data_IF_609697130817
#
_entry.id   IF_609697130817
#
_cell.length_a   1.000
_cell.length_b   1.000
_cell.length_c   1.000
_cell.angle_alpha   90.00
_cell.angle_beta   90.00
_cell.angle_gamma   90.00
#
_symmetry.space_group_name_H-M   'P 1'
#
loop_
_entity.id
_entity.type
_entity.pdbx_description
1 polymer ?
#
# COMPACT_ATOMS: atom_id res chain seq x y z
N UNK A 1 -45.46 54.03 -1.56
CA UNK A 1 -46.60 54.90 -2.37
C UNK A 1 -46.67 56.06 -1.94
N UNK A 2 -46.75 56.49 -0.71
CA UNK A 2 -47.22 57.21 -0.01
C UNK A 2 -45.86 58.66 -0.22
N UNK A 3 -44.29 58.20 0.00
CA UNK A 3 -43.08 59.25 0.12
C UNK A 3 -43.21 60.14 -1.90
N UNK A 4 -43.75 58.84 -2.72
CA UNK A 4 -43.91 59.98 -4.15
C UNK A 4 -45.03 60.72 -4.37
N UNK A 5 -45.75 60.25 -3.56
CA UNK A 5 -47.30 60.96 -3.51
C UNK A 5 -46.35 62.62 -2.41
N UNK A 6 -46.22 62.15 -1.67
CA UNK A 6 -45.78 63.65 -0.45
C UNK A 6 -44.37 63.83 -1.52
N UNK A 7 -43.48 64.03 -2.36
CA UNK A 7 -42.66 64.96 -3.35
C UNK A 7 -43.90 65.18 -4.03
N UNK A 8 -44.48 64.93 -5.17
CA UNK A 8 -45.16 65.54 -6.19
C UNK A 8 -45.82 66.48 -5.47
N UNK A 9 -46.66 65.95 -4.34
CA UNK A 9 -47.26 67.00 -3.46
C UNK A 9 -46.90 68.32 -3.09
N UNK A 10 -45.56 68.40 -2.69
CA UNK A 10 -44.40 69.45 -2.12
C UNK A 10 -44.20 70.11 -3.00
N UNK A 11 -43.87 69.34 -4.63
CA UNK A 11 -43.25 70.40 -5.90
C UNK A 11 -44.50 70.76 -6.35
N UNK A 12 -45.94 70.70 -6.43
CA UNK A 12 -46.98 70.88 -7.22
C UNK A 12 -47.16 72.27 -5.73
N UNK A 13 -47.11 72.05 -4.21
CA UNK A 13 -47.53 73.10 -3.28
C UNK A 13 -45.88 74.08 -3.52
N UNK A 14 -44.90 74.54 -3.41
CA UNK A 14 -43.75 74.83 -3.60
C UNK A 14 -44.29 75.73 -5.04
N UNK A 15 -44.79 75.22 -6.57
CA UNK A 15 -44.69 75.90 -7.15
C UNK A 15 -45.84 76.82 -7.79
N UNK A 16 -46.93 76.19 -6.82
CA UNK A 16 -48.30 76.82 -6.69
C UNK A 16 -47.87 77.90 -6.05
N UNK A 17 -47.55 78.06 -4.76
CA UNK A 17 -47.14 79.39 -3.96
C UNK A 17 -45.99 80.20 -4.95
N UNK A 18 -45.75 80.30 -5.39
CA UNK A 18 -44.93 81.07 -6.16
C UNK A 18 -45.68 81.62 -7.65
N UNK A 19 -46.45 81.05 -7.74
CA UNK A 19 -47.89 81.56 -8.70
C UNK A 19 -48.40 82.32 -8.25
N UNK A 20 -49.17 82.30 -6.88
CA UNK A 20 -49.83 83.51 -5.74
C UNK A 20 -49.25 84.46 -5.58
N UNK A 21 -47.97 84.28 -5.44
CA UNK A 21 -47.27 85.70 -5.60
C UNK A 21 -47.33 86.87 -6.34
N UNK A 22 -47.64 86.59 -7.67
CA UNK A 22 -47.91 87.24 -8.88
C UNK A 22 -49.44 87.38 -8.97
N UNK A 23 -50.45 87.05 -7.93
CA UNK A 23 -52.03 87.75 -8.01
C UNK A 23 -52.94 87.41 -8.94
N UNK A 24 -52.24 86.19 -9.50
CA UNK A 24 -54.31 85.85 -10.67
C UNK A 24 -53.64 84.27 -10.19
N UNK A 25 -55.25 83.84 -10.85
CA UNK A 25 -55.21 82.21 -10.72
C UNK A 25 -54.61 81.59 -11.98
N UNK A 26 -54.41 82.49 -12.76
CA UNK A 26 -53.91 81.61 -14.15
C UNK A 26 -52.43 81.18 -14.03
N UNK A 27 -51.50 82.07 -12.86
CA UNK A 27 -50.64 81.73 -12.49
C UNK A 27 -50.21 80.77 -11.33
N UNK A 28 -50.94 80.68 -10.45
CA UNK A 28 -51.01 79.64 -10.17
C UNK A 28 -51.40 77.90 -10.37
N UNK A 29 -52.30 78.02 -11.12
CA UNK A 29 -52.60 76.81 -12.25
C UNK A 29 -51.23 76.33 -13.00
N UNK A 30 -50.70 77.41 -13.77
CA UNK A 30 -49.31 77.50 -14.68
C UNK A 30 -48.10 76.40 -13.57
N UNK A 31 -47.70 77.57 -12.24
CA UNK A 31 -46.82 76.84 -11.46
C UNK A 31 -47.52 75.43 -11.13
N UNK A 32 -48.51 74.92 -10.92
CA UNK A 32 -48.93 73.75 -10.32
C UNK A 32 -48.59 72.72 -11.64
N UNK A 33 -48.96 72.99 -12.43
CA UNK A 33 -48.53 72.20 -13.85
C UNK A 33 -46.67 71.90 -14.09
N UNK A 34 -46.30 73.42 -13.79
CA UNK A 34 -44.82 73.24 -14.03
C UNK A 34 -44.34 72.28 -12.72
N UNK A 35 -44.62 72.64 -11.66
CA UNK A 35 -44.05 71.60 -10.71
C UNK A 35 -44.37 70.61 -10.96
N UNK A 36 -45.42 69.88 -11.37
CA UNK A 36 -45.91 68.48 -11.84
C UNK A 36 -44.81 67.63 -12.61
N UNK A 37 -44.84 68.86 -13.79
CA UNK A 37 -43.95 68.45 -15.07
C UNK A 37 -41.93 68.29 -14.65
N UNK A 38 -41.49 69.28 -13.76
CA UNK A 38 -39.96 69.27 -13.24
C UNK A 38 -40.06 68.01 -12.31
N UNK A 39 -40.88 67.68 -11.63
CA UNK A 39 -40.98 66.12 -10.77
C UNK A 39 -41.24 64.96 -11.62
N UNK A 40 -42.30 65.01 -12.31
CA UNK A 40 -42.04 64.23 -13.73
C UNK A 40 -40.75 63.71 -14.43
N UNK A 41 -40.21 64.93 -14.73
CA UNK A 41 -38.99 64.80 -15.61
C UNK A 41 -37.62 64.34 -14.36
N UNK A 42 -37.65 64.67 -13.04
CA UNK A 42 -36.55 63.99 -12.49
C UNK A 42 -36.88 62.64 -11.89
N UNK A 43 -38.25 62.44 -11.82
CA UNK A 43 -38.57 61.28 -11.63
C UNK A 43 -38.58 60.08 -12.62
N UNK A 44 -38.92 60.69 -13.86
CA UNK A 44 -37.83 59.77 -15.36
C UNK A 44 -36.63 59.56 -15.40
N UNK A 45 -35.57 60.72 -15.42
CA UNK A 45 -34.35 60.60 -15.17
C UNK A 45 -34.20 59.79 -13.92
N UNK A 46 -34.41 59.43 -13.07
CA UNK A 46 -34.11 58.78 -11.80
C UNK A 46 -34.42 57.35 -12.12
N UNK A 47 -35.36 56.97 -12.76
CA UNK A 47 -35.99 55.63 -13.51
C UNK A 47 -35.00 55.29 -14.17
N UNK A 48 -34.36 56.28 -15.76
CA UNK A 48 -33.29 56.10 -16.04
C UNK A 48 -32.29 54.90 -15.71
N UNK A 49 -31.66 56.17 -14.71
CA UNK A 49 -30.32 55.81 -13.88
C UNK A 49 -30.57 54.19 -13.30
N UNK A 50 -31.64 54.20 -12.89
CA UNK A 50 -32.18 52.85 -12.49
C UNK A 50 -32.02 51.91 -13.49
N UNK A 51 -32.43 51.69 -14.78
CA UNK A 51 -32.82 50.71 -15.64
C UNK A 51 -31.21 50.05 -16.22
N UNK A 52 -30.61 52.16 -16.70
CA UNK A 52 -29.42 51.65 -17.14
C UNK A 52 -28.60 51.11 -16.09
N UNK A 53 -28.29 51.48 -15.00
CA UNK A 53 -27.78 50.50 -14.10
C UNK A 53 -28.05 49.12 -13.93
N UNK A 54 -29.25 48.24 -14.41
CA UNK A 54 -29.90 47.33 -14.19
C UNK A 54 -29.39 46.77 -15.40
N UNK A 55 -29.07 47.22 -16.38
CA UNK A 55 -28.32 47.06 -18.23
C UNK A 55 -27.57 45.91 -18.05
N UNK A 56 -26.19 47.57 -17.01
CA UNK A 56 -24.99 46.92 -16.92
C UNK A 56 -24.27 45.64 -16.27
N UNK A 57 -25.45 45.52 -14.95
CA UNK A 57 -25.15 44.53 -13.95
C UNK A 57 -23.82 45.14 -13.07
N UNK A 58 -23.24 46.28 -13.65
CA UNK A 58 -21.95 46.90 -12.47
C UNK A 58 -22.37 46.81 -10.84
N UNK A 59 -22.19 46.08 -10.46
CA UNK A 59 -22.56 46.22 -8.95
C UNK A 59 -21.44 47.02 -8.32
N UNK A 60 -20.27 47.60 -9.06
CA UNK A 60 -19.12 48.32 -8.29
C UNK A 60 -19.74 50.14 -8.60
N UNK A 61 -20.71 50.12 -10.13
CA UNK A 61 -20.94 51.88 -8.98
C UNK A 61 -22.57 52.03 -8.44
N UNK A 62 -22.34 53.02 -8.06
CA UNK A 62 -23.56 52.96 -6.92
C UNK A 62 -24.17 54.50 -7.56
N UNK A 63 -25.49 54.06 -8.15
CA UNK A 63 -26.01 55.48 -7.99
C UNK A 63 -26.66 56.03 -7.51
N UNK A 64 -26.55 57.56 -7.62
CA UNK A 64 -27.12 58.34 -6.37
C UNK A 64 -28.55 58.56 -6.31
N UNK A 65 -29.43 57.97 -6.00
CA UNK A 65 -30.74 57.77 -5.87
C UNK A 65 -31.58 58.23 -4.73
N UNK A 66 -32.52 58.82 -4.68
CA UNK A 66 -33.25 59.16 -3.51
C UNK A 66 -34.80 58.57 -3.91
N UNK A 67 -35.41 58.13 -2.27
CA UNK A 67 -36.94 58.18 -2.35
C UNK A 67 -36.88 56.16 -2.61
N UNK A 68 -37.97 55.73 -3.67
CA UNK A 68 -38.51 54.57 -3.63
C UNK A 68 -37.55 54.26 -4.79
N UNK A 69 -36.92 54.91 -5.51
CA UNK A 69 -35.73 54.32 -6.50
C UNK A 69 -34.52 54.19 -6.07
N UNK A 70 -33.71 54.67 -4.39
CA UNK A 70 -33.19 53.99 -3.89
C UNK A 70 -33.77 53.05 -3.22
N UNK A 71 -34.74 52.19 -2.46
CA UNK A 71 -35.36 51.37 -1.98
C UNK A 71 -35.22 50.12 -3.29
N UNK A 72 -35.72 50.32 -4.29
CA UNK A 72 -35.81 49.33 -5.56
C UNK A 72 -34.17 49.07 -5.79
N UNK A 73 -33.27 49.91 -5.70
CA UNK A 73 -32.05 49.62 -5.96
C UNK A 73 -31.35 48.74 -5.03
N UNK A 74 -31.52 49.27 -3.90
CA UNK A 74 -30.59 47.89 -2.62
C UNK A 74 -31.72 46.96 -2.85
N UNK A 75 -33.06 46.50 -3.09
CA UNK A 75 -33.42 45.14 -3.28
C UNK A 75 -33.00 44.49 -4.44
N UNK A 76 -32.99 45.05 -5.27
CA UNK A 76 -32.35 44.99 -6.69
C UNK A 76 -30.68 44.22 -6.57
N UNK A 77 -29.86 45.20 -6.03
CA UNK A 77 -28.53 44.97 -5.67
C UNK A 77 -28.24 43.84 -4.67
N UNK A 78 -29.34 43.67 -3.74
CA UNK A 78 -29.45 41.94 -2.74
C UNK A 78 -29.66 40.76 -3.80
N UNK A 79 -30.96 41.15 -4.32
CA UNK A 79 -30.85 39.95 -5.13
C UNK A 79 -30.29 39.55 -6.56
N UNK A 80 -29.30 40.19 -6.75
CA UNK A 80 -28.32 39.75 -7.72
C UNK A 80 -26.98 39.62 -6.73
N UNK A 81 -26.47 40.12 -5.54
CA UNK A 81 -25.51 39.39 -5.13
C UNK A 81 -26.40 38.06 -4.56
N UNK A 82 -27.06 37.96 -4.26
CA UNK A 82 -27.66 36.40 -3.46
C UNK A 82 -27.41 35.36 -4.40
N UNK A 83 -28.01 36.03 -5.87
CA UNK A 83 -27.84 34.75 -7.14
C UNK A 83 -26.59 34.80 -7.16
N UNK A 84 -25.26 35.80 -7.67
CA UNK A 84 -23.79 36.08 -7.58
C UNK A 84 -23.51 34.84 -6.61
N UNK A 85 -23.45 35.07 -5.29
CA UNK A 85 -22.99 33.83 -4.03
C UNK A 85 -23.93 32.35 -4.32
N UNK A 86 -25.02 32.27 -4.65
CA UNK A 86 -25.82 30.89 -5.29
C UNK A 86 -24.57 30.22 -6.47
N UNK A 87 -24.54 31.13 -7.55
CA UNK A 87 -23.69 30.33 -8.67
C UNK A 87 -22.31 30.38 -8.27
N UNK A 88 -21.59 31.13 -7.63
CA UNK A 88 -20.22 30.32 -6.98
C UNK A 88 -19.71 30.01 -5.82
N UNK A 89 -21.31 29.76 -5.33
CA UNK A 89 -21.29 28.32 -4.57
C UNK A 89 -21.39 27.06 -4.72
N UNK A 90 -21.98 27.14 -5.72
CA UNK A 90 -22.82 25.84 -6.72
C UNK A 90 -21.37 25.64 -7.64
N UNK A 91 -20.74 26.45 -8.44
CA UNK A 91 -18.91 25.81 -8.89
C UNK A 91 -18.06 25.92 -8.26
N UNK A 92 -17.64 26.43 -6.67
CA UNK A 92 -17.08 25.88 -5.71
C UNK A 92 -17.48 24.46 -5.28
N UNK A 93 -18.44 23.91 -5.27
CA UNK A 93 -18.97 22.94 -5.13
C UNK A 93 -18.74 21.69 -5.91
N UNK A 94 -19.21 22.23 -7.55
CA UNK A 94 -18.78 21.42 -8.25
C UNK A 94 -17.15 20.83 -8.66
N UNK A 95 -16.37 22.29 -8.49
CA UNK A 95 -14.56 21.44 -8.11
C UNK A 95 -14.25 21.20 -7.14
N UNK A 96 -14.99 21.25 -5.84
CA UNK A 96 -14.99 20.33 -4.71
C UNK A 96 -15.08 18.72 -5.24
N UNK A 97 -16.25 18.74 -5.82
CA UNK A 97 -16.64 17.13 -6.13
C UNK A 97 -15.64 16.91 -7.12
N UNK A 98 -15.42 17.95 -8.48
CA UNK A 98 -14.14 16.90 -9.30
C UNK A 98 -13.02 16.37 -8.24
N UNK A 99 -12.58 17.40 -7.49
CA UNK A 99 -11.24 17.42 -6.80
C UNK A 99 -11.14 15.91 -6.17
N UNK A 100 -12.12 16.13 -5.63
CA UNK A 100 -12.33 14.70 -4.67
C UNK A 100 -12.33 13.29 -5.52
N UNK A 101 -12.78 13.11 -7.25
CA UNK A 101 -13.04 12.25 -7.40
C UNK A 101 -11.26 12.00 -8.10
N UNK A 102 -10.98 13.47 -8.34
CA UNK A 102 -9.47 13.27 -9.07
C UNK A 102 -8.45 12.96 -8.04
N UNK A 103 -8.34 12.87 -6.65
CA UNK A 103 -7.69 12.39 -5.67
C UNK A 103 -8.44 10.92 -5.28
N UNK A 104 -9.18 9.94 -6.04
CA UNK A 104 -9.87 9.41 -5.97
C UNK A 104 -8.39 7.90 -6.09
N UNK A 105 -8.40 6.99 -5.45
CA UNK A 105 -7.26 5.82 -5.61
C UNK A 105 -7.53 4.71 -6.56
N UNK A 106 -9.08 4.87 -7.10
CA UNK A 106 -9.48 4.10 -7.83
C UNK A 106 -9.90 4.83 -9.08
N UNK A 107 -9.64 4.37 -10.32
CA UNK A 107 -9.50 4.94 -11.66
C UNK A 107 -11.12 5.27 -11.88
N UNK A 108 -11.40 6.33 -12.64
CA UNK A 108 -12.84 6.83 -12.92
C UNK A 108 -13.04 7.47 -14.13
N UNK A 109 -13.57 6.65 -14.82
CA UNK A 109 -13.90 7.45 -16.86
C UNK A 109 -15.47 7.32 -16.43
N UNK A 110 -15.61 8.42 -17.60
CA UNK A 110 -16.60 8.66 -17.69
C UNK A 110 -16.81 8.81 -19.17
N UNK A 111 -17.89 7.51 -19.69
CA UNK A 111 -18.00 7.41 -21.07
C UNK A 111 -19.54 8.00 -21.85
N UNK A 112 -19.56 8.65 -22.84
CA UNK A 112 -20.50 8.83 -23.46
C UNK A 112 -21.26 7.51 -24.04
N UNK A 113 -22.75 8.46 -24.87
CA UNK A 113 -23.46 6.65 -24.82
C UNK A 113 -22.35 5.59 -26.14
N UNK A 114 -22.21 6.43 -26.77
CA UNK A 114 -20.82 5.52 -27.61
C UNK A 114 -19.52 4.96 -27.49
N UNK A 115 -19.43 5.05 -26.22
CA UNK A 115 -18.11 4.66 -25.55
C UNK A 115 -16.92 5.53 -25.55
N UNK A 116 -17.15 7.12 -26.29
CA UNK A 116 -16.11 7.77 -25.99
C UNK A 116 -16.02 8.41 -24.56
N UNK A 117 -14.65 8.75 -24.04
CA UNK A 117 -14.28 9.20 -23.21
C UNK A 117 -14.95 10.73 -22.81
N UNK A 118 -15.51 10.93 -21.88
CA UNK A 118 -15.92 12.57 -21.78
C UNK A 118 -15.24 12.68 -20.08
N UNK A 119 -14.85 11.80 -19.53
CA UNK A 119 -13.41 12.32 -18.58
C UNK A 119 -13.43 10.95 -18.00
N UNK A 120 -11.61 11.42 -17.57
CA UNK A 120 -10.84 10.46 -16.42
C UNK A 120 -10.38 11.40 -16.07
N UNK A 121 -10.25 10.46 -14.23
CA UNK A 121 -9.12 11.05 -13.04
C UNK A 121 -7.55 10.18 -13.20
N UNK A 122 -6.69 11.13 -12.41
CA UNK A 122 -5.41 10.90 -13.11
C UNK A 122 -4.93 9.61 -12.58
N UNK A 123 -5.71 8.89 -11.68
CA UNK A 123 -5.42 7.26 -11.40
C UNK A 123 -6.15 6.62 -12.53
N UNK A 124 -6.69 6.60 -13.33
CA UNK A 124 -6.84 5.72 -14.23
C UNK A 124 -6.47 5.95 -15.00
N UNK A 125 -6.10 7.47 -15.77
CA UNK A 125 -4.38 7.95 -16.49
C UNK A 125 -3.42 7.02 -16.75
N UNK A 126 -2.88 7.00 -14.92
CA UNK A 126 -2.06 6.13 -14.85
C UNK A 126 -1.99 4.86 -15.57
N UNK A 127 -3.27 4.20 -14.52
CA UNK A 127 -3.51 2.58 -14.41
C UNK A 127 -3.38 2.41 -16.00
N UNK A 128 -4.37 3.30 -16.87
CA UNK A 128 -4.47 2.84 -18.10
C UNK A 128 -3.52 3.70 -19.52
N UNK A 129 -2.69 4.20 -18.80
CA UNK A 129 -1.30 4.61 -19.88
C UNK A 129 -2.39 5.59 -20.94
N UNK A 130 -3.23 6.65 -20.26
CA UNK A 130 -3.92 7.30 -20.88
C UNK A 130 -3.71 8.95 -20.81
N UNK A 131 -3.77 10.04 -21.89
CA UNK A 131 -3.36 11.81 -21.65
C UNK A 131 -4.61 11.86 -21.18
N UNK A 132 -4.58 12.79 -20.26
CA UNK A 132 -6.18 13.76 -19.71
C UNK A 132 -6.28 14.30 -20.78
N UNK A 133 -5.74 14.80 -21.41
CA UNK A 133 -6.27 15.64 -22.72
C UNK A 133 -6.17 15.35 -23.70
N UNK A 134 -5.33 14.12 -24.66
CA UNK A 134 -5.11 13.95 -26.13
C UNK A 134 -6.50 12.81 -26.01
N UNK A 135 -6.82 11.64 -25.11
CA UNK A 135 -7.65 10.93 -25.16
C UNK A 135 -8.92 11.32 -24.87
N UNK A 136 -9.09 12.25 -24.06
CA UNK A 136 -10.59 12.65 -24.44
C UNK A 136 -11.18 12.80 -25.91
N UNK A 137 -12.57 12.23 -25.52
CA UNK A 137 -13.37 12.38 -26.97
C UNK A 137 -13.03 11.03 -27.75
N UNK A 138 -11.82 10.39 -27.71
CA UNK A 138 -11.71 8.71 -28.24
C UNK A 138 -12.42 8.20 -27.76
N UNK A 139 -12.87 7.04 -28.59
CA UNK A 139 -13.09 5.43 -28.05
C UNK A 139 -12.36 4.59 -27.18
N UNK A 140 -12.45 4.53 -26.12
CA UNK A 140 -12.19 3.76 -25.01
C UNK A 140 -11.88 2.28 -25.61
N UNK A 141 -12.64 1.42 -26.11
CA UNK A 141 -11.97 0.53 -27.04
C UNK A 141 -10.60 0.29 -28.39
N UNK A 142 -10.36 1.43 -28.18
CA UNK A 142 -9.17 1.71 -29.78
C UNK A 142 -8.00 2.06 -28.41
N UNK A 143 -8.38 2.11 -26.90
CA UNK A 143 -6.94 2.93 -26.29
C UNK A 143 -6.36 1.59 -25.23
N UNK A 144 -7.94 0.71 -24.99
CA UNK A 144 -7.53 -0.72 -23.92
C UNK A 144 -7.66 -1.54 -25.21
N UNK A 145 -6.08 -1.77 -25.21
CA UNK A 145 -6.15 -3.39 -26.43
C UNK A 145 -5.88 -4.47 -25.89
N UNK A 146 -7.22 -4.84 -24.80
CA UNK A 146 -7.17 -6.19 -24.43
C UNK A 146 -8.35 -6.62 -25.32
N UNK A 147 -8.46 -7.91 -25.81
CA UNK A 147 -9.53 -8.87 -26.45
C UNK A 147 -10.13 -9.39 -25.37
N UNK A 148 -10.37 -9.25 -24.02
CA UNK A 148 -11.18 -9.14 -22.94
C UNK A 148 -12.22 -8.14 -22.92
N UNK A 149 -11.43 -7.31 -22.58
CA UNK A 149 -12.18 -5.81 -22.78
C UNK A 149 -13.55 -5.41 -23.48
N UNK A 150 -12.55 -5.71 -25.10
CA UNK A 150 -13.39 -5.72 -26.25
C UNK A 150 -14.87 -6.37 -25.80
N UNK A 151 -14.70 -7.55 -25.98
CA UNK A 151 -15.47 -8.69 -25.54
C UNK A 151 -16.53 -7.87 -24.97
N UNK A 152 -16.22 -7.80 -23.19
CA UNK A 152 -17.07 -7.16 -22.31
C UNK A 152 -17.63 -5.81 -22.70
N UNK A 153 -17.58 -5.06 -23.39
CA UNK A 153 -18.08 -4.06 -23.56
C UNK A 153 -18.85 -3.73 -24.98
N UNK A 154 -18.76 -4.52 -25.38
CA UNK A 154 -19.82 -5.06 -26.70
C UNK A 154 -20.77 -5.94 -26.29
N UNK A 155 -20.58 -6.87 -25.53
CA UNK A 155 -21.52 -7.69 -25.05
C UNK A 155 -22.76 -7.47 -23.92
N UNK A 156 -22.40 -6.19 -23.51
CA UNK A 156 -23.78 -5.05 -23.04
C UNK A 156 -24.01 -5.83 -21.44
N UNK A 157 -23.21 -6.84 -21.05
CA UNK A 157 -23.14 -7.33 -19.62
C UNK A 157 -22.30 -6.89 -18.36
N UNK A 158 -22.80 -6.19 -18.02
CA UNK A 158 -21.67 -5.67 -16.63
C UNK A 158 -21.96 -6.13 -15.25
N UNK A 159 -22.58 -6.99 -14.92
CA UNK A 159 -23.02 -7.83 -14.02
C UNK A 159 -21.45 -7.81 -13.16
N UNK A 160 -20.32 -8.42 -13.82
CA UNK A 160 -19.25 -8.49 -13.17
C UNK A 160 -17.87 -7.99 -13.49
N UNK A 161 -17.09 -7.86 -12.58
CA UNK A 161 -15.49 -6.99 -13.25
C UNK A 161 -14.91 -8.03 -13.97
N UNK A 162 -14.00 -7.85 -15.10
CA UNK A 162 -13.18 -8.52 -15.70
C UNK A 162 -11.79 -8.08 -15.24
N UNK A 163 -10.88 -8.59 -15.64
CA UNK A 163 -9.21 -8.19 -15.42
C UNK A 163 -8.99 -7.86 -16.48
N UNK A 164 -7.63 -6.87 -16.71
CA UNK A 164 -7.22 -6.32 -18.37
C UNK A 164 -5.17 -6.43 -17.36
N UNK A 165 -4.55 -6.04 -18.47
CA UNK A 165 -3.54 -5.80 -18.45
C UNK A 165 -3.19 -4.37 -18.19
N UNK A 166 -2.64 -3.98 -17.01
CA UNK A 166 -2.48 -1.99 -17.07
C UNK A 166 -0.79 -2.08 -17.57
N UNK A 167 -0.48 -0.50 -17.75
CA UNK A 167 1.03 -0.08 -17.49
C UNK A 167 1.17 -0.21 -15.86
N UNK A 168 1.96 -1.39 -15.92
CA UNK A 168 2.90 -1.25 -14.71
C UNK A 168 4.03 -0.41 -14.20
N UNK A 169 4.15 0.04 -13.13
CA UNK A 169 4.51 1.40 -12.66
C UNK A 169 6.48 0.51 -12.77
N UNK A 170 6.08 -0.91 -12.73
CA UNK A 170 7.68 -1.73 -13.00
C UNK A 170 7.45 -2.61 -14.46
N UNK A 171 9.18 -2.34 -14.55
CA UNK A 171 8.76 -2.99 -15.95
C UNK A 171 8.49 -4.62 -15.44
N UNK A 172 9.03 -4.71 -15.01
CA UNK A 172 9.13 -6.71 -14.14
C UNK A 172 8.38 -7.11 -13.86
N UNK A 173 7.11 -6.26 -13.28
CA UNK A 173 5.99 -6.91 -12.71
C UNK A 173 4.71 -6.16 -14.16
N UNK A 174 3.95 -7.25 -14.54
CA UNK A 174 2.82 -6.61 -15.41
C UNK A 174 1.57 -6.26 -14.28
N UNK A 175 1.42 -4.92 -14.30
CA UNK A 175 -0.14 -4.86 -13.75
C UNK A 175 -1.38 -5.22 -13.32
N UNK A 176 -2.23 -5.58 -12.85
CA UNK A 176 -3.74 -6.28 -13.13
C UNK A 176 -4.52 -5.28 -12.75
N UNK A 177 -5.52 -4.59 -13.88
CA UNK A 177 -6.38 -3.82 -13.40
C UNK A 177 -7.83 -4.39 -13.36
N UNK A 178 -8.41 -4.58 -12.16
CA UNK A 178 -10.01 -4.44 -12.62
C UNK A 178 -10.77 -3.57 -12.86
N UNK A 179 -11.63 -3.69 -13.71
CA UNK A 179 -12.41 -3.28 -14.61
C UNK A 179 -13.72 -3.57 -14.94
N UNK A 180 -14.70 -2.53 -14.18
CA UNK A 180 -15.91 -2.55 -14.09
C UNK A 180 -16.97 -1.51 -14.35
N UNK A 181 -17.82 -1.51 -15.16
CA UNK A 181 -18.38 -0.57 -15.76
C UNK A 181 -20.18 -0.17 -15.42
N UNK A 182 -20.96 0.50 -14.99
CA UNK A 182 -22.10 0.82 -14.45
C UNK A 182 -22.83 2.15 -15.45
N UNK A 183 -23.65 1.26 -16.05
CA UNK A 183 -24.58 2.24 -16.53
C UNK A 183 -25.53 3.29 -15.63
N UNK A 184 -25.02 4.64 -16.16
CA UNK A 184 -25.72 5.83 -15.56
C UNK A 184 -26.53 6.70 -16.64
N UNK A 185 -27.46 7.64 -16.21
CA UNK A 185 -28.17 8.43 -16.75
C UNK A 185 -28.64 8.05 -18.42
N UNK A 186 -29.11 9.06 -19.44
CA UNK A 186 -29.11 8.34 -20.66
C UNK A 186 -28.36 7.82 -20.98
N UNK A 187 -27.95 6.90 -20.90
CA UNK A 187 -26.82 5.28 -22.35
C UNK A 187 -25.27 6.30 -22.09
N UNK A 188 -25.49 6.62 -20.80
CA UNK A 188 -23.50 7.02 -20.31
C UNK A 188 -23.64 6.00 -19.64
N UNK A 189 -21.99 5.73 -19.48
CA UNK A 189 -21.31 4.64 -19.02
C UNK A 189 -20.14 5.13 -17.83
N UNK A 190 -20.30 4.41 -16.13
CA UNK A 190 -19.01 4.57 -15.40
C UNK A 190 -18.26 3.88 -15.34
N UNK A 191 -16.95 3.76 -16.29
CA UNK A 191 -16.07 2.49 -15.91
C UNK A 191 -15.15 2.78 -14.68
N UNK A 192 -15.43 2.27 -13.93
CA UNK A 192 -14.22 2.17 -12.58
C UNK A 192 -13.14 1.18 -12.89
N UNK A 193 -11.75 1.57 -12.73
CA UNK A 193 -10.55 0.49 -12.33
C UNK A 193 -10.13 1.24 -11.41
N UNK A 194 -9.37 -0.49 -10.88
CA UNK A 194 -8.44 -0.72 -9.56
C UNK A 194 -7.32 -1.75 -9.62
N UNK A 195 -6.82 -1.05 -9.50
CA UNK A 195 -5.01 -1.93 -9.40
C UNK A 195 -5.62 -2.94 -8.14
N UNK A 196 -5.32 -4.42 -9.12
CA UNK A 196 -5.27 -5.44 -7.93
C UNK A 196 -3.94 -6.43 -8.10
N UNK A 197 -3.30 -6.08 -8.28
CA UNK A 197 -2.09 -6.83 -8.96
C UNK A 197 -1.57 -7.06 -7.66
N UNK A 198 -1.46 -6.78 -6.70
CA UNK A 198 -0.99 -7.14 -5.29
C UNK A 198 -1.81 -8.02 -4.25
N UNK A 199 -3.41 -7.95 -4.84
CA UNK A 199 -3.95 -8.99 -4.02
C UNK A 199 -3.57 -10.33 -5.08
N UNK A 200 -3.94 -10.01 -6.58
CA UNK A 200 -3.64 -11.45 -7.17
C UNK A 200 -2.55 -11.88 -7.14
N UNK A 201 -1.59 -11.19 -6.95
CA UNK A 201 -0.11 -11.95 -6.44
C UNK A 201 -0.38 -13.07 -5.20
N UNK A 202 -0.80 -12.19 -4.21
CA UNK A 202 -0.82 -12.94 -2.94
C UNK A 202 -1.95 -13.99 -3.45
N UNK A 203 -3.17 -14.21 -4.05
CA UNK A 203 -3.77 -15.13 -4.21
C UNK A 203 -3.21 -16.40 -4.94
N UNK A 204 -2.09 -15.43 -5.84
CA UNK A 204 -1.32 -17.10 -6.67
C UNK A 204 -0.05 -17.55 -6.02
N UNK A 205 0.67 -16.86 -4.98
CA UNK A 205 1.43 -17.22 -4.09
C UNK A 205 1.03 -18.29 -3.37
N UNK A 206 -0.63 -17.90 -2.38
CA UNK A 206 -1.10 -18.84 -1.66
C UNK A 206 -1.60 -20.12 -2.53
N UNK A 207 -2.11 -20.17 -4.05
CA UNK A 207 -2.43 -21.47 -4.45
C UNK A 207 -0.78 -22.47 -4.70
N UNK A 208 0.05 -21.34 -5.23
CA UNK A 208 1.50 -21.95 -5.64
C UNK A 208 1.63 -22.91 -4.27
N UNK A 209 1.82 -21.69 -3.22
CA UNK A 209 1.73 -23.07 -2.02
C UNK A 209 1.31 -24.03 -1.80
N UNK A 210 0.10 -23.92 -1.54
CA UNK A 210 -0.67 -25.18 -1.30
C UNK A 210 -0.24 -26.40 -2.57
N UNK A 211 -0.27 -25.80 -3.83
CA UNK A 211 0.36 -26.47 -4.61
C UNK A 211 1.58 -27.24 -4.51
N UNK A 212 2.23 -27.00 -3.81
CA UNK A 212 4.16 -27.06 -4.08
C UNK A 212 4.08 -28.04 -2.43
N UNK A 213 3.08 -27.78 -1.57
CA UNK A 213 2.91 -28.08 -0.14
C UNK A 213 2.54 -29.83 -0.49
N UNK A 214 1.79 -29.96 -1.53
CA UNK A 214 0.63 -30.80 -1.87
C UNK A 214 1.72 -32.06 -2.55
N UNK A 215 2.52 -31.98 -3.34
CA UNK A 215 3.40 -32.14 -3.84
C UNK A 215 4.56 -32.53 -3.20
N UNK A 216 5.67 -31.93 -2.80
CA UNK A 216 6.58 -32.60 -1.45
C UNK A 216 5.67 -33.08 -0.45
N UNK A 217 4.97 -33.42 0.09
CA UNK A 217 4.02 -33.89 0.77
C UNK A 217 4.34 -35.57 -0.24
N UNK A 218 3.51 -35.73 -1.37
CA UNK A 218 3.07 -36.77 -1.74
C UNK A 218 4.63 -37.37 -2.13
N UNK A 219 5.61 -37.02 -3.01
CA UNK A 219 6.84 -37.62 -3.26
C UNK A 219 6.78 -38.45 -2.28
N UNK A 220 7.59 -38.33 -0.95
CA UNK A 220 8.25 -39.01 0.49
C UNK A 220 7.21 -40.22 0.76
N UNK A 221 5.86 -39.58 1.00
CA UNK A 221 4.68 -40.58 0.67
C UNK A 221 4.43 -41.51 -0.04
N UNK A 222 4.70 -41.64 -1.30
CA UNK A 222 5.09 -42.85 -2.31
C UNK A 222 5.67 -43.61 -2.13
N UNK A 223 6.83 -42.92 -1.98
CA UNK A 223 8.44 -43.95 -1.47
C UNK A 223 8.10 -44.62 -0.20
N UNK A 224 7.49 -44.26 0.91
CA UNK A 224 7.18 -44.95 1.97
C UNK A 224 5.78 -46.24 1.76
N UNK A 225 4.83 -45.96 0.76
CA UNK A 225 4.06 -46.72 0.61
C UNK A 225 4.98 -47.70 -0.18
N UNK A 226 5.44 -47.23 -1.22
CA UNK A 226 6.22 -48.43 -2.07
C UNK A 226 7.25 -49.17 -1.36
N UNK A 227 8.18 -48.71 -0.26
CA UNK A 227 8.95 -49.98 0.60
C UNK A 227 8.20 -50.72 1.38
N UNK A 228 6.85 -49.94 1.41
CA UNK A 228 5.68 -50.86 2.27
C UNK A 228 5.36 -52.10 1.69
N UNK A 229 5.29 -51.41 0.77
CA UNK A 229 4.51 -52.94 -0.23
C UNK A 229 5.52 -53.83 -0.50
N UNK A 230 6.60 -53.49 -1.09
CA UNK A 230 7.72 -54.77 -1.34
C UNK A 230 8.19 -55.15 0.13
N UNK A 231 8.36 -54.98 0.81
CA UNK A 231 8.70 -55.78 2.24
C UNK A 231 7.71 -56.66 2.69
N UNK A 232 5.87 -56.10 2.20
CA UNK A 232 5.32 -57.24 2.58
C UNK A 232 5.12 -58.07 1.72
N UNK A 233 5.31 -57.95 0.03
CA UNK A 233 5.41 -59.01 -0.76
C UNK A 233 6.62 -59.59 -1.74
N UNK A 234 7.59 -59.15 -1.76
CA UNK A 234 8.87 -59.94 -2.07
C UNK A 234 9.85 -60.04 -0.69
N UNK A 235 10.20 -61.55 -0.80
CA UNK A 235 11.42 -62.24 0.28
C UNK A 235 12.70 -61.09 -0.03
N UNK A 236 12.89 -60.33 0.92
CA UNK A 236 14.12 -59.37 1.08
C UNK A 236 14.93 -60.27 1.53
N UNK A 237 16.61 -59.87 1.64
CA UNK A 237 17.27 -59.73 2.53
C UNK A 237 17.61 -59.16 3.29
N UNK A 238 18.10 -59.65 5.02
CA UNK A 238 18.50 -59.09 5.89
C UNK A 238 18.27 -57.50 5.72
N UNK A 239 19.78 -57.62 4.99
CA UNK A 239 21.11 -56.32 4.60
C UNK A 239 19.75 -55.33 3.83
N UNK A 240 19.32 -56.03 2.58
CA UNK A 240 18.02 -55.08 1.99
C UNK A 240 17.26 -54.72 2.60
N UNK A 241 16.35 -55.06 3.84
CA UNK A 241 15.66 -55.10 5.19
C UNK A 241 15.94 -54.40 5.60
N UNK A 242 17.17 -54.13 5.77
CA UNK A 242 17.99 -52.79 7.51
C UNK A 242 18.29 -51.57 5.82
N UNK A 243 18.46 -51.49 4.70
CA UNK A 243 18.32 -50.58 3.84
C UNK A 243 17.26 -49.49 3.48
N UNK A 244 16.07 -50.52 3.34
CA UNK A 244 14.37 -50.07 2.73
C UNK A 244 14.05 -49.47 4.30
N UNK A 245 14.54 -50.19 5.83
CA UNK A 245 14.23 -49.20 6.56
C UNK A 245 14.79 -47.83 6.84
N UNK A 246 16.06 -47.86 6.78
CA UNK A 246 16.69 -46.83 6.87
C UNK A 246 16.52 -45.29 5.53
N UNK A 247 15.96 -46.17 4.70
CA UNK A 247 15.47 -44.86 3.58
C UNK A 247 14.13 -44.51 3.94
N UNK A 248 13.26 -45.34 4.46
CA UNK A 248 11.64 -44.71 4.92
C UNK A 248 12.16 -43.75 6.19
N UNK A 249 12.93 -44.08 7.28
CA UNK A 249 13.01 -43.74 8.45
C UNK A 249 13.44 -41.83 7.70
N UNK A 250 14.91 -42.19 7.01
CA UNK A 250 15.24 -40.70 6.06
C UNK A 250 13.85 -40.01 5.30
N UNK A 251 13.09 -40.42 4.64
CA UNK A 251 11.70 -39.92 4.21
C UNK A 251 10.90 -39.39 5.37
N UNK A 252 10.62 -40.28 6.45
CA UNK A 252 9.37 -39.83 7.86
C UNK A 252 10.20 -38.87 8.46
N UNK A 253 11.77 -38.95 8.15
CA UNK A 253 12.48 -37.36 8.96
C UNK A 253 12.58 -35.96 8.19
N UNK A 254 12.16 -35.98 6.98
CA UNK A 254 12.21 -35.56 5.75
C UNK A 254 10.54 -34.67 5.88
N UNK A 255 9.74 -35.31 6.12
CA UNK A 255 8.32 -35.21 5.71
C UNK A 255 8.17 -34.54 7.51
N UNK A 256 8.95 -34.80 8.20
CA UNK A 256 8.31 -34.09 9.71
C UNK A 256 9.61 -32.41 9.86
N UNK A 257 10.50 -32.79 8.59
CA UNK A 257 11.31 -31.14 8.98
C UNK A 257 10.21 -30.35 7.98
N UNK A 258 9.52 -30.71 7.02
CA UNK A 258 8.53 -30.06 6.34
C UNK A 258 6.96 -29.72 7.04
N UNK A 259 6.76 -30.21 7.88
CA UNK A 259 5.34 -30.14 8.47
C UNK A 259 5.79 -29.37 9.82
N UNK A 260 6.82 -28.85 10.17
CA UNK A 260 7.76 -28.29 11.21
C UNK A 260 7.65 -26.94 10.64
N UNK A 261 8.72 -26.66 9.21
CA UNK A 261 8.74 -25.98 8.79
C UNK A 261 7.08 -25.28 8.51
N UNK A 262 6.27 -25.30 7.80
CA UNK A 262 5.00 -25.17 7.26
C UNK A 262 4.44 -24.81 8.66
N UNK A 263 4.45 -25.75 10.18
CA UNK A 263 3.70 -24.80 11.03
C UNK A 263 4.44 -23.48 11.49
N UNK A 264 5.86 -23.23 11.33
CA UNK A 264 6.58 -22.18 11.80
C UNK A 264 6.43 -21.52 10.95
N UNK A 265 5.99 -21.36 9.55
CA UNK A 265 5.67 -20.53 8.76
C UNK A 265 4.42 -19.87 8.50
N UNK A 266 3.96 -20.60 8.64
CA UNK A 266 2.09 -20.53 9.54
C UNK A 266 2.22 -19.73 10.57
N UNK A 267 2.72 -19.89 11.32
CA UNK A 267 2.91 -19.10 13.11
C UNK A 267 3.38 -17.63 12.53
N UNK A 268 4.53 -17.11 12.32
CA UNK A 268 4.82 -16.25 11.65
C UNK A 268 3.87 -15.50 10.58
N UNK A 269 3.54 -16.08 9.81
CA UNK A 269 2.57 -15.16 9.49
C UNK A 269 1.13 -15.05 9.80
N UNK A 270 0.51 -15.57 10.62
CA UNK A 270 -0.87 -16.07 11.60
C UNK A 270 -0.63 -14.37 13.05
N UNK A 271 0.69 -14.30 13.20
CA UNK A 271 1.27 -13.70 14.84
C UNK A 271 1.76 -12.32 14.26
N UNK A 272 0.93 -10.73 14.88
CA UNK A 272 1.20 -9.97 15.40
C UNK A 272 3.25 -9.90 15.57
N UNK A 273 3.63 -8.70 14.67
CA UNK A 273 4.94 -8.55 14.95
C UNK A 273 5.27 -8.35 16.37
N UNK A 274 6.71 -9.77 16.46
CA UNK A 274 7.25 -9.55 18.23
C UNK A 274 7.02 -7.77 18.59
N UNK A 275 6.92 -7.22 19.59
CA UNK A 275 7.03 -6.26 20.15
C UNK A 275 8.54 -6.13 20.48
N UNK A 276 9.06 -4.73 21.66
CA UNK A 276 10.42 -4.76 22.03
C UNK A 276 10.08 -5.46 23.10
N UNK A 277 10.69 -6.65 23.02
CA UNK A 277 10.96 -8.38 23.85
C UNK A 277 11.68 -8.35 24.67
N UNK A 278 11.92 -9.34 25.41
CA UNK A 278 13.28 -9.58 26.59
C UNK A 278 14.41 -9.19 25.52
N UNK A 279 15.22 -8.62 25.87
CA UNK A 279 16.43 -8.08 25.58
C UNK A 279 17.64 -9.91 25.80
N UNK A 280 18.28 -10.31 25.12
CA UNK A 280 18.61 -11.62 24.64
C UNK A 280 19.89 -11.40 24.42
N UNK A 281 20.92 -12.18 25.64
CA UNK A 281 22.36 -12.12 24.88
C UNK A 281 22.79 -12.39 23.38
N UNK A 282 23.48 -11.89 22.97
CA UNK A 282 23.92 -12.49 21.55
C UNK A 282 24.39 -14.10 21.46
N UNK A 283 25.17 -13.85 22.95
CA UNK A 283 26.42 -15.33 23.03
C UNK A 283 24.94 -16.37 23.59
N UNK A 284 23.86 -16.02 24.30
CA UNK A 284 23.07 -17.10 24.35
C UNK A 284 21.65 -17.77 23.24
N UNK A 285 22.24 -16.81 21.78
CA UNK A 285 21.56 -16.78 21.16
C UNK A 285 22.74 -18.10 20.05
N UNK A 286 24.27 -17.67 19.95
CA UNK A 286 24.95 -18.58 19.25
C UNK A 286 24.87 -19.72 19.67
N UNK A 287 25.23 -19.67 21.16
CA UNK A 287 26.05 -21.12 21.62
C UNK A 287 25.13 -22.75 21.56
N UNK A 288 23.78 -22.42 21.27
CA UNK A 288 22.87 -23.34 20.94
C UNK A 288 23.04 -23.46 19.57
N UNK A 289 22.81 -22.98 18.59
CA UNK A 289 23.14 -22.94 17.22
C UNK A 289 24.27 -23.41 16.44
N UNK A 290 25.34 -23.20 17.31
CA UNK A 290 26.57 -23.42 16.70
C UNK A 290 27.01 -25.08 17.34
N UNK A 291 26.64 -25.27 18.44
CA UNK A 291 26.64 -26.58 19.34
C UNK A 291 25.46 -27.77 18.09
N UNK A 292 24.49 -26.84 17.78
CA UNK A 292 24.01 -27.87 16.85
C UNK A 292 24.43 -28.72 15.25
N UNK A 293 24.81 -26.75 14.89
CA UNK A 293 25.46 -27.18 13.60
C UNK A 293 26.75 -27.92 14.00
N UNK A 294 27.90 -28.04 14.32
CA UNK A 294 28.88 -28.66 14.81
C UNK A 294 28.05 -30.51 14.43
N UNK A 295 27.45 -30.88 15.51
CA UNK A 295 26.60 -31.91 15.86
C UNK A 295 25.82 -32.53 13.72
N UNK A 296 25.18 -31.36 12.82
CA UNK A 296 25.01 -31.82 12.01
C UNK A 296 26.26 -32.18 10.90
N UNK A 297 27.16 -31.13 10.99
CA UNK A 297 28.46 -31.39 10.27
C UNK A 297 29.07 -32.76 10.44
N UNK A 298 29.16 -33.13 11.94
CA UNK A 298 29.63 -34.29 11.66
C UNK A 298 29.13 -35.41 11.49
N UNK A 299 27.47 -35.84 11.23
CA UNK A 299 27.06 -36.60 10.76
C UNK A 299 26.45 -36.33 9.33
N UNK A 300 27.38 -35.51 8.56
CA UNK A 300 26.99 -35.25 7.22
C UNK A 300 28.14 -35.28 5.98
N UNK A 301 29.27 -35.02 6.86
CA UNK A 301 30.50 -34.32 6.26
C UNK A 301 31.71 -35.11 7.01
N UNK A 302 32.46 -35.82 6.07
CA UNK A 302 33.67 -36.37 6.27
C UNK A 302 34.53 -36.10 5.82
N UNK A 303 35.59 -35.62 5.72
CA UNK A 303 36.01 -34.68 7.10
C UNK A 303 35.01 -33.59 7.28
N UNK A 304 34.80 -33.65 8.72
CA UNK A 304 33.44 -32.60 9.28
C UNK A 304 34.03 -30.93 8.57
N UNK A 305 33.34 -30.26 8.77
CA UNK A 305 33.30 -28.45 8.20
C UNK A 305 34.65 -27.95 9.51
N UNK A 306 35.21 -26.82 9.31
CA UNK A 306 35.76 -25.95 9.80
C UNK A 306 34.72 -25.18 10.21
N UNK A 307 33.98 -24.89 11.33
CA UNK A 307 33.09 -23.94 12.23
C UNK A 307 33.94 -23.22 13.14
N UNK A 308 34.17 -22.18 12.41
CA UNK A 308 34.81 -20.85 13.19
C UNK A 308 33.56 -19.67 13.73
N UNK A 309 33.48 -19.61 15.35
CA UNK A 309 32.62 -18.39 15.52
C UNK A 309 33.30 -16.84 16.14
N UNK A 310 33.00 -15.92 14.98
CA UNK A 310 33.48 -14.48 15.49
C UNK A 310 32.85 -13.95 16.58
N UNK A 311 33.75 -13.92 17.76
CA UNK A 311 33.58 -13.11 18.63
C UNK A 311 33.81 -11.58 18.19
N UNK A 312 32.76 -10.78 18.45
CA UNK A 312 32.59 -9.20 18.38
C UNK A 312 32.13 -8.96 19.56
N UNK A 313 32.10 -7.41 20.22
CA UNK A 313 31.53 -6.82 20.90
C UNK A 313 30.42 -7.59 21.70
N UNK A 314 29.88 -7.76 22.73
CA UNK A 314 28.81 -8.01 23.54
C UNK A 314 28.13 -7.45 23.36
N UNK A 315 26.76 -7.87 22.54
CA UNK A 315 25.60 -7.05 23.18
C UNK A 315 24.31 -7.41 23.30
N UNK A 316 23.31 -6.99 23.48
CA UNK A 316 21.73 -7.91 23.58
C UNK A 316 20.43 -7.47 22.50
N UNK A 317 19.99 -8.49 21.64
CA UNK A 317 19.30 -7.77 21.21
C UNK A 317 17.71 -8.06 21.50
N UNK A 318 17.08 -6.88 21.20
CA UNK A 318 15.30 -7.24 21.90
C UNK A 318 14.33 -7.94 20.55
N UNK A 319 13.75 -9.38 20.83
CA UNK A 319 13.20 -10.22 20.17
C UNK A 319 12.73 -11.27 20.78
N UNK A 320 11.66 -11.94 19.88
CA UNK A 320 11.51 -13.54 20.00
C UNK A 320 12.79 -14.60 20.35
N UNK A 321 13.29 -14.96 21.08
CA UNK A 321 14.15 -16.06 21.06
C UNK A 321 14.04 -16.96 20.06
N UNK A 322 12.84 -17.74 20.36
CA UNK A 322 12.78 -19.20 19.24
C UNK A 322 12.56 -18.65 18.11
N UNK A 323 12.25 -17.18 17.40
CA UNK A 323 12.41 -16.64 15.84
C UNK A 323 13.38 -16.73 15.48
N UNK A 324 14.64 -16.17 16.50
CA UNK A 324 15.66 -15.36 16.07
C UNK A 324 17.03 -17.04 15.84
N UNK A 325 16.35 -17.61 16.86
CA UNK A 325 17.30 -19.03 17.11
C UNK A 325 16.67 -19.86 15.73
N UNK A 326 15.39 -20.09 15.72
CA UNK A 326 15.47 -20.59 14.10
C UNK A 326 15.56 -20.30 12.88
N UNK A 327 15.98 -18.52 12.61
CA UNK A 327 16.17 -18.33 11.83
C UNK A 327 17.62 -18.45 11.32
N UNK A 328 18.69 -18.38 12.57
CA UNK A 328 20.26 -18.40 12.77
C UNK A 328 20.13 -20.34 12.40
N UNK A 329 19.45 -20.93 13.18
CA UNK A 329 19.73 -22.39 12.68
C UNK A 329 19.26 -22.91 11.40
N UNK A 330 18.56 -22.14 10.58
CA UNK A 330 18.20 -22.26 9.00
C UNK A 330 19.19 -21.87 8.55
N UNK A 331 19.78 -20.64 8.40
CA UNK A 331 21.32 -20.03 7.98
C UNK A 331 22.54 -21.22 7.79
N UNK A 332 22.93 -21.79 9.07
CA UNK A 332 23.23 -22.25 9.80
C UNK A 332 23.30 -24.29 8.90
N UNK A 333 22.66 -24.46 8.97
CA UNK A 333 22.14 -25.70 8.44
C UNK A 333 22.74 -25.59 7.00
N UNK A 334 21.78 -24.25 6.48
CA UNK A 334 21.96 -24.68 4.91
C UNK A 334 24.03 -24.09 4.36
N UNK A 335 24.37 -23.67 5.45
CA UNK A 335 26.08 -23.55 5.47
C UNK A 335 26.62 -24.89 5.44
N UNK A 336 25.86 -26.16 6.32
CA UNK A 336 26.64 -27.36 6.69
C UNK A 336 25.97 -28.09 5.05
N UNK A 337 24.69 -28.02 5.12
CA UNK A 337 24.62 -28.90 3.53
C UNK A 337 24.87 -28.27 2.30
N UNK A 338 25.48 -27.05 1.92
CA UNK A 338 25.91 -26.76 1.01
C UNK A 338 27.47 -26.87 1.01
N UNK A 339 28.20 -26.97 1.97
CA UNK A 339 29.81 -26.38 1.83
C UNK A 339 30.35 -27.74 1.47
N UNK A 340 30.94 -28.06 0.56
CA UNK A 340 31.89 -29.14 0.91
C UNK A 340 32.21 -30.25 1.87
N UNK A 341 32.68 -31.33 2.14
CA UNK A 341 33.07 -31.63 3.02
C UNK A 341 34.74 -31.25 3.55
N UNK A 342 34.88 -30.79 4.68
CA UNK A 342 35.96 -30.22 5.11
C UNK A 342 36.18 -28.33 4.92
N UNK A 343 35.30 -28.00 4.02
CA UNK A 343 35.26 -26.83 3.91
C UNK A 343 34.69 -25.68 4.96
N UNK A 344 34.81 -24.26 5.03
CA UNK A 344 34.76 -23.60 6.29
C UNK A 344 33.68 -22.89 6.03
N UNK A 345 32.95 -22.51 7.61
CA UNK A 345 31.85 -22.13 7.63
C UNK A 345 32.13 -21.10 8.66
N UNK A 346 32.24 -19.64 8.43
CA UNK A 346 32.18 -18.78 9.71
C UNK A 346 31.15 -17.94 10.34
N UNK A 347 30.44 -18.17 11.21
CA UNK A 347 29.33 -17.70 11.50
C UNK A 347 29.88 -16.17 13.19
N UNK A 348 28.92 -15.37 13.59
CA UNK A 348 29.05 -14.71 14.29
C UNK A 348 28.00 -13.32 13.99
N UNK A 349 27.68 -12.53 15.40
CA UNK A 349 27.22 -11.01 15.42
C UNK A 349 28.40 -9.91 15.07
N UNK A 350 27.94 -9.08 14.59
CA UNK A 350 28.83 -7.49 14.60
C UNK A 350 27.62 -6.77 14.35
N UNK A 351 28.24 -5.53 15.28
CA UNK A 351 27.82 -4.29 15.20
C UNK A 351 28.12 -3.60 14.36
N UNK A 352 27.34 -3.01 13.12
CA UNK A 352 27.66 -2.43 12.19
C UNK A 352 28.03 -0.48 12.70
N UNK A 353 28.70 0.23 11.86
CA UNK A 353 28.91 1.51 11.80
C UNK A 353 27.59 2.49 12.41
N UNK A 354 26.03 1.88 11.39
CA UNK A 354 25.32 2.82 11.52
C UNK A 354 24.24 2.19 12.63
N UNK A 355 24.77 1.42 13.40
CA UNK A 355 24.37 0.75 15.05
C UNK A 355 23.09 -0.16 14.89
N UNK A 356 23.19 -0.77 13.08
CA UNK A 356 22.78 -2.19 13.31
C UNK A 356 23.50 -3.44 13.97
N UNK A 357 22.96 -4.41 14.06
CA UNK A 357 23.11 -5.80 14.39
C UNK A 357 22.71 -6.66 13.57
N UNK A 358 23.96 -7.10 13.05
CA UNK A 358 24.47 -8.04 12.06
C UNK A 358 24.75 -9.54 12.32
N UNK A 359 23.61 -10.47 12.18
CA UNK A 359 23.90 -12.13 12.33
C UNK A 359 24.54 -12.41 10.90
N UNK A 360 25.49 -13.15 10.88
CA UNK A 360 26.28 -13.66 9.01
C UNK A 360 26.53 -15.04 9.33
N UNK A 361 26.46 -15.33 8.33
CA UNK A 361 26.85 -16.82 8.13
C UNK A 361 27.48 -16.89 6.76
N UNK A 362 28.89 -17.13 6.57
CA UNK A 362 29.68 -17.04 5.51
C UNK A 362 30.29 -19.04 5.11
N UNK A 363 30.07 -18.94 3.83
CA UNK A 363 30.25 -20.42 3.74
C UNK A 363 31.08 -20.23 2.37
N UNK A 364 32.03 -21.84 2.24
CA UNK A 364 32.75 -22.26 1.15
C UNK A 364 32.59 -22.60 0.26
N UNK A 365 31.18 -23.15 -0.09
CA UNK A 365 30.55 -23.73 -1.09
C UNK A 365 30.72 -23.12 -1.97
N UNK A 366 29.94 -23.57 -3.14
CA UNK A 366 30.20 -23.29 -4.85
C UNK A 366 29.25 -22.47 -5.07
N UNK A 367 29.18 -21.37 -4.08
CA UNK A 367 28.40 -20.05 -4.30
C UNK A 367 27.07 -20.52 -5.33
N UNK A 368 26.57 -19.36 -5.64
CA UNK A 368 25.17 -19.40 -6.32
C UNK A 368 24.89 -17.88 -7.60
N UNK A 369 24.30 -18.19 -8.30
CA UNK A 369 24.58 -17.72 -9.59
C UNK A 369 23.55 -16.30 -9.51
N UNK A 370 23.89 -15.44 -9.92
CA UNK A 370 22.87 -13.81 -9.41
C UNK A 370 21.23 -13.92 -9.99
N UNK A 371 21.15 -14.96 -11.12
CA UNK A 371 19.70 -15.12 -11.48
C UNK A 371 19.07 -15.69 -10.25
N UNK A 372 19.52 -16.44 -9.61
CA UNK A 372 18.81 -17.29 -8.12
C UNK A 372 18.64 -16.60 -7.46
N UNK A 373 19.68 -15.79 -6.90
CA UNK A 373 19.95 -14.41 -5.81
C UNK A 373 18.33 -14.49 -5.54
N UNK A 374 17.31 -13.32 -6.52
CA UNK A 374 16.09 -12.71 -5.56
C UNK A 374 15.28 -13.57 -5.45
N UNK A 375 15.21 -15.12 -6.14
CA UNK A 375 14.47 -16.00 -5.78
C UNK A 375 14.69 -16.99 -4.28
N UNK A 376 15.65 -16.62 -3.84
CA UNK A 376 16.11 -17.58 -2.68
C UNK A 376 15.14 -17.27 -1.75
N UNK A 377 14.43 -16.45 -1.43
CA UNK A 377 13.18 -16.69 -0.42
C UNK A 377 12.48 -16.93 -1.03
N UNK A 378 11.52 -17.24 -2.15
CA UNK A 378 10.42 -17.57 -2.88
C UNK A 378 10.78 -18.92 -1.77
N UNK A 379 9.15 -19.52 -1.90
CA UNK A 379 9.06 -20.63 -0.59
C UNK A 379 9.05 -21.51 -1.68
N UNK A 380 9.95 -23.28 -1.29
CA UNK A 380 9.82 -24.65 -2.07
C UNK A 380 10.86 -23.86 -3.30
N UNK A 381 11.43 -22.48 -3.52
CA UNK A 381 12.64 -22.86 -4.73
C UNK A 381 13.74 -23.02 -4.18
N UNK A 382 14.47 -23.82 -5.27
CA UNK A 382 15.68 -24.34 -4.68
C UNK A 382 16.83 -24.18 -6.26
N UNK A 383 17.68 -24.06 -6.32
CA UNK A 383 19.03 -23.55 -7.13
C UNK A 383 19.07 -25.64 -8.27
N UNK A 384 19.06 -25.60 -7.62
CA UNK A 384 18.87 -27.43 -8.10
C UNK A 384 18.38 -28.55 -7.64
N UNK A 385 17.12 -28.97 -7.64
CA UNK A 385 16.39 -30.08 -7.35
C UNK A 385 16.55 -31.28 -7.63
N UNK A 386 18.04 -32.07 -7.98
CA UNK A 386 18.28 -32.74 -8.13
C UNK A 386 19.36 -33.47 -6.67
N UNK A 387 20.13 -32.56 -6.91
CA UNK A 387 21.36 -32.39 -5.35
C UNK A 387 20.62 -32.22 -4.07
N UNK A 388 19.56 -31.34 -4.05
CA UNK A 388 19.19 -30.94 -2.65
C UNK A 388 17.66 -32.33 -2.54
N UNK A 389 17.54 -33.25 -3.44
CA UNK A 389 16.78 -34.05 -2.69
C UNK A 389 17.60 -35.27 -1.84
N UNK A 390 19.05 -35.06 -2.05
CA UNK A 390 19.87 -35.92 -1.21
C UNK A 390 20.10 -35.18 0.13
N UNK A 391 20.26 -33.90 -0.15
CA UNK A 391 20.45 -33.21 1.11
C UNK A 391 19.72 -32.53 1.91
N UNK A 392 18.39 -33.31 1.79
CA UNK A 392 17.30 -33.00 2.29
C UNK A 392 16.24 -31.61 3.24
N UNK A 393 16.72 -30.87 2.04
CA UNK A 393 16.35 -29.25 2.37
C UNK A 393 14.65 -29.38 2.13
N UNK A 394 14.01 -28.18 2.63
CA UNK A 394 12.36 -28.16 1.96
C UNK A 394 11.99 -27.07 1.45
N UNK A 395 13.41 -25.99 1.04
CA UNK A 395 12.80 -24.90 0.35
C UNK A 395 11.92 -24.04 0.70
N UNK A 396 11.76 -24.11 2.50
CA UNK A 396 11.51 -22.90 3.56
C UNK A 396 12.13 -22.21 3.93
N UNK A 397 13.26 -23.12 4.37
CA UNK A 397 14.11 -22.24 5.41
C UNK A 397 14.83 -20.84 5.19
N UNK A 398 15.23 -20.64 4.11
CA UNK A 398 15.00 -18.98 3.61
C UNK A 398 13.68 -18.39 3.95
N UNK A 399 13.09 -18.60 3.23
CA UNK A 399 11.66 -17.74 3.46
C UNK A 399 11.33 -17.74 4.71
N UNK A 400 11.44 -18.64 5.90
CA UNK A 400 11.09 -18.29 7.79
C UNK A 400 12.46 -17.13 7.73
N UNK A 401 13.59 -17.38 7.46
CA UNK A 401 14.55 -16.16 7.95
C UNK A 401 13.99 -14.71 6.93
N UNK A 402 13.80 -14.66 6.12
CA UNK A 402 13.14 -13.78 5.39
C UNK A 402 11.91 -13.32 6.91
N UNK A 403 10.97 -13.66 6.68
CA UNK A 403 10.07 -13.25 7.43
C UNK A 403 10.22 -12.96 8.72
N UNK A 404 11.16 -13.65 9.87
CA UNK A 404 11.80 -13.23 10.93
C UNK A 404 12.08 -11.66 11.05
N UNK A 405 13.28 -12.06 9.65
CA UNK A 405 13.77 -10.49 9.67
C UNK A 405 13.04 -10.02 9.63
N UNK A 406 11.89 -9.28 8.99
CA UNK A 406 10.76 -9.11 8.59
C UNK A 406 10.17 -8.94 9.91
N UNK A 407 9.73 -9.48 10.34
CA UNK A 407 8.88 -9.29 11.66
C UNK A 407 9.79 -8.73 12.95
N UNK A 408 10.66 -8.69 12.77
CA UNK A 408 11.42 -7.64 13.87
C UNK A 408 12.22 -6.66 13.06
N UNK A 409 11.37 -6.20 11.81
CA UNK A 409 11.93 -4.61 11.23
C UNK A 409 13.44 -4.44 10.80
N UNK A 410 13.88 -5.84 10.37
CA UNK A 410 15.09 -5.76 10.06
C UNK A 410 15.01 -6.44 8.56
N UNK A 411 16.48 -6.78 8.22
CA UNK A 411 16.81 -7.04 6.92
C UNK A 411 17.48 -8.65 6.86
N UNK A 412 17.05 -9.24 5.44
CA UNK A 412 17.68 -10.53 5.28
C UNK A 412 18.71 -9.91 4.20
N UNK A 413 20.03 -10.14 4.17
CA UNK A 413 20.82 -9.60 2.69
C UNK A 413 21.40 -11.41 2.13
N UNK A 414 21.80 -11.40 1.17
CA UNK A 414 22.68 -12.76 0.68
C UNK A 414 23.76 -11.66 -0.72
N UNK A 415 24.87 -12.37 -0.29
CA UNK A 415 25.90 -11.85 -1.15
C UNK A 415 26.43 -13.58 -1.77
N UNK A 416 26.74 -13.55 -2.96
CA UNK A 416 27.41 -14.75 -3.18
C UNK A 416 28.59 -14.88 -4.72
N UNK A 417 29.52 -15.84 -4.79
CA UNK A 417 29.92 -15.80 -5.99
C UNK A 417 30.09 -16.98 -6.60
N UNK A 418 29.69 -17.33 -7.49
CA UNK A 418 30.27 -18.79 -8.43
C UNK A 418 31.79 -19.32 -7.72
N UNK A 419 32.05 -20.18 -7.39
CA UNK A 419 32.87 -20.68 -6.85
C UNK A 419 33.90 -20.25 -5.52
N UNK A 420 33.44 -19.20 -4.86
CA UNK A 420 33.86 -18.44 -4.00
C UNK A 420 33.07 -18.57 -2.80
N UNK A 421 32.05 -19.25 -2.60
CA UNK A 421 31.40 -19.35 -1.69
C UNK A 421 30.11 -18.06 -1.28
N UNK A 422 29.11 -18.45 -0.10
CA UNK A 422 28.07 -17.36 0.00
C UNK A 422 27.99 -16.46 1.61
N UNK A 423 27.51 -15.23 1.23
CA UNK A 423 27.19 -15.07 3.07
C UNK A 423 25.63 -14.07 2.62
N UNK A 424 25.38 -15.15 4.00
CA UNK A 424 23.87 -14.40 3.93
C UNK A 424 23.77 -14.12 5.23
N UNK A 425 22.85 -13.10 5.05
CA UNK A 425 22.71 -12.37 6.72
C UNK A 425 21.65 -11.80 7.47
N UNK A 426 21.24 -11.17 8.51
CA UNK A 426 20.23 -10.77 9.34
C UNK A 426 20.66 -9.44 10.26
N UNK A 427 19.93 -8.52 9.20
CA UNK A 427 20.62 -7.29 9.81
C UNK A 427 18.81 -6.31 10.45
N UNK A 428 19.67 -6.42 11.89
CA UNK A 428 18.55 -5.81 13.12
C UNK A 428 18.54 -4.25 13.12
N UNK A 429 17.85 -3.59 13.45
CA UNK A 429 17.81 -2.23 13.37
C UNK A 429 18.56 -1.72 14.69
N UNK A 430 19.01 -0.82 14.58
CA UNK A 430 19.31 0.13 16.00
C UNK A 430 18.51 -0.06 17.05
N UNK A 431 17.14 0.24 17.12
CA UNK A 431 15.97 0.14 18.06
C UNK A 431 16.02 -1.38 18.55
N UNK A 432 16.47 -2.57 18.52
CA UNK A 432 16.78 -3.61 18.76
C UNK A 432 18.02 -3.98 19.61
N UNK A 433 18.83 -3.13 19.53
CA UNK A 433 20.31 -3.63 20.01
C UNK A 433 20.08 -2.45 20.69
N UNK A 434 21.00 -3.21 22.54
CA UNK A 434 21.52 -2.46 23.26
C UNK A 434 22.69 -3.44 23.56
N UNK A 435 23.87 -2.50 23.73
CA UNK A 435 25.26 -2.72 24.67
C UNK A 435 25.13 -3.34 26.01
N UNK A 436 25.65 -4.27 26.05
CA UNK A 436 25.96 -4.91 27.60
C UNK A 436 26.57 -4.32 28.19
N UNK A 437 26.07 -3.36 29.40
CA UNK A 437 26.88 -2.70 30.75
C UNK A 437 27.42 -3.65 31.24
N UNK A 438 28.47 -3.94 31.63
CA UNK A 438 29.19 -4.97 32.43
C UNK A 438 29.25 -4.76 34.03
N UNK A 439 28.21 -3.52 33.88
CA UNK A 439 27.71 -3.41 35.51
C UNK A 439 26.53 -4.10 35.83
N UNK A 440 26.01 -4.96 35.59
CA UNK A 440 24.61 -5.70 35.76
C UNK A 440 24.76 -7.43 36.36
N UNK A 441 25.83 -7.68 36.28
CA UNK A 441 26.48 -9.01 37.32
C UNK A 441 26.53 -8.29 38.70
N UNK A 442 24.68 -8.78 39.23
CA UNK A 442 24.21 -8.63 40.32
C UNK A 442 24.94 -9.68 41.76
N UNK A 443 25.69 -9.16 42.27
CA UNK A 443 26.40 -10.10 43.29
C UNK A 443 25.70 -10.80 43.92
N UNK A 444 25.89 -11.75 44.32
CA UNK A 444 24.86 -12.96 45.25
C UNK A 444 24.94 -12.32 46.66
N UNK A 445 23.82 -11.56 47.23
CA UNK A 445 23.55 -10.78 48.71
C UNK A 445 23.89 -12.11 49.29
N UNK A 446 25.08 -12.08 50.13
CA UNK A 446 25.53 -13.04 50.96
C UNK A 446 24.79 -12.26 52.17
N UNK A 447 23.02 -12.44 52.25
CA UNK A 447 23.04 -12.50 53.68
C UNK A 447 23.35 -13.53 54.88
N UNK A 448 24.59 -13.13 55.42
CA UNK A 448 24.88 -13.96 56.55
C UNK A 448 23.89 -14.00 57.58
N UNK A 449 23.64 -14.52 57.90
CA UNK A 449 22.52 -15.11 59.62
C UNK A 449 23.68 -14.38 60.49
N UNK A 450 23.40 -13.61 61.25
CA UNK A 450 24.28 -13.18 62.52
C UNK A 450 22.90 -13.43 63.80
N UNK A 451 22.13 -14.68 64.10
CA UNK A 451 21.91 -15.08 65.24
C UNK A 451 22.91 -15.32 66.17
N UNK A 452 23.24 -14.89 67.24
CA UNK A 452 22.47 -15.42 68.57
C UNK A 452 23.49 -14.84 69.75
N UNK A 453 22.61 -14.84 70.54
CA UNK A 453 23.25 -14.29 71.71
C UNK A 453 23.46 -13.06 72.83
N UNK A 454 22.35 -12.51 73.33
CA UNK A 454 22.01 -12.90 74.74
C UNK A 454 20.67 -12.28 74.83
#
# INVERSE_FOLDING_TARGET
MTQRLMELLLFVALASAWGLMHASAGWTVAGALAGALLWSLLDGLRARRLLKWLATADTSQTPKLRGMWAELYVRSQKVLKNLERKIQSSDARLANFLAAIQASPNGVILLDADGRIEWVNLTAAHQLGFDQQKDVGQYIQNLVRSPIFKTYISGGDFSTEIQIGGIGARPSVPSKISVQIHPYGHKRKLMLTRDVTAVELADTMRRDFVANVSHEIRTPLTVLSGFVETLQHIPVTETDRNIYLGMMSQQAQRMQMLVSDLLTLSRLEGSPAPGPGDWIDTDELMAPAVEETRALSTVIAQPPHEITQVAETAFSISGNKSELHSAMSNLLSNAVRYTPAGGSIRTGWHLRPDGWAEFFVEDSGPGIADEHLPRLTERFYRVDRSRSRETGGTGLGLAIVKHVAQRHGGQFNVTSKIGEGSTFSIALPPSRVQPINPTSQVLPAFFGNAQDRT
#
